data_IF_971937841793
#
_entry.id   IF_971937841793
#
_cell.length_a   1.000
_cell.length_b   1.000
_cell.length_c   1.000
_cell.angle_alpha   90.00
_cell.angle_beta   90.00
_cell.angle_gamma   90.00
#
_symmetry.space_group_name_H-M   'P 1'
#
loop_
_entity.id
_entity.type
_entity.pdbx_description
1 polymer ?
#
# COMPACT_ATOMS: atom_id res chain seq x y z
N UNK A 1 7.16 -42.66 17.48
CA UNK A 1 6.13 -43.54 16.15
C UNK A 1 4.47 -43.55 15.74
N UNK A 2 4.20 -42.72 16.72
CA UNK A 2 2.48 -42.33 16.89
C UNK A 2 2.23 -40.88 16.59
N UNK A 3 3.21 -40.14 16.32
CA UNK A 3 3.01 -38.61 15.53
C UNK A 3 3.71 -39.02 13.90
N UNK A 4 4.25 -40.06 13.38
CA UNK A 4 3.88 -40.04 12.44
C UNK A 4 3.14 -41.01 11.66
N UNK A 5 2.33 -41.74 12.10
CA UNK A 5 1.32 -42.46 12.08
C UNK A 5 -0.04 -41.23 12.50
N UNK A 6 -0.37 -40.17 13.28
CA UNK A 6 -1.05 -38.92 13.30
C UNK A 6 -0.96 -38.74 12.41
N UNK A 7 -0.13 -37.91 11.59
CA UNK A 7 0.92 -37.15 10.60
C UNK A 7 0.53 -37.81 8.91
N UNK A 8 0.32 -39.40 8.86
CA UNK A 8 -0.20 -39.82 8.01
C UNK A 8 -1.57 -40.07 8.03
N UNK A 9 -2.58 -40.14 8.84
CA UNK A 9 -3.66 -40.40 9.21
C UNK A 9 -4.48 -39.22 8.82
N UNK A 10 -3.70 -37.86 9.58
CA UNK A 10 -4.02 -35.98 8.84
C UNK A 10 -4.08 -36.02 7.35
N UNK A 11 -3.11 -36.56 6.66
CA UNK A 11 -2.92 -36.11 5.69
C UNK A 11 -3.34 -36.96 4.63
N UNK A 12 -3.38 -38.87 4.66
CA UNK A 12 -4.87 -38.96 4.20
C UNK A 12 -6.59 -38.42 4.12
N UNK A 13 -6.70 -37.81 5.48
CA UNK A 13 -7.97 -37.47 5.68
C UNK A 13 -7.79 -35.97 4.79
N UNK A 14 -7.23 -35.35 4.63
CA UNK A 14 -6.53 -34.16 3.52
C UNK A 14 -6.92 -34.61 1.72
N UNK A 15 -6.70 -35.85 1.64
CA UNK A 15 -7.25 -36.49 0.34
C UNK A 15 -8.77 -36.59 0.64
N UNK A 16 -10.02 -36.28 0.89
CA UNK A 16 -10.98 -35.83 0.87
C UNK A 16 -11.49 -35.64 -0.98
N UNK A 17 -11.60 -36.33 -1.71
CA UNK A 17 -11.26 -35.69 -3.21
C UNK A 17 -12.61 -35.10 -3.22
N UNK A 18 -12.25 -33.58 -3.71
CA UNK A 18 -12.77 -32.64 -4.42
C UNK A 18 -14.49 -33.67 -4.93
N UNK A 19 -15.19 -33.55 -4.68
CA UNK A 19 -16.85 -33.76 -5.22
C UNK A 19 -16.12 -33.48 -6.77
N UNK A 20 -16.04 -33.96 -7.69
CA UNK A 20 -16.31 -33.57 -8.99
C UNK A 20 -17.94 -33.10 -9.31
N UNK A 21 -18.26 -31.27 -9.41
CA UNK A 21 -18.84 -30.62 -9.10
C UNK A 21 -20.08 -31.18 -10.54
N UNK A 22 -20.92 -31.94 -10.19
CA UNK A 22 -21.73 -32.66 -10.75
C UNK A 22 -21.81 -31.46 -11.80
N UNK A 23 -22.02 -31.37 -13.36
CA UNK A 23 -22.09 -30.26 -14.03
C UNK A 23 -23.58 -30.21 -13.93
N UNK A 24 -24.35 -28.73 -13.85
CA UNK A 24 -25.83 -29.03 -13.35
C UNK A 24 -26.63 -29.82 -14.30
N UNK A 25 -27.64 -30.07 -14.10
CA UNK A 25 -28.54 -30.51 -15.15
C UNK A 25 -29.31 -29.25 -15.85
N UNK A 26 -28.96 -28.83 -16.98
CA UNK A 26 -29.35 -27.69 -17.74
C UNK A 26 -29.97 -28.34 -18.85
N UNK A 27 -30.96 -29.60 -18.82
CA UNK A 27 -31.84 -29.94 -20.14
C UNK A 27 -33.16 -29.32 -20.37
N UNK A 28 -33.57 -28.89 -18.90
CA UNK A 28 -34.99 -28.04 -18.60
C UNK A 28 -34.62 -26.75 -19.39
N UNK A 29 -33.33 -26.34 -19.14
CA UNK A 29 -33.80 -24.90 -19.86
C UNK A 29 -33.18 -24.79 -21.32
N UNK A 30 -32.78 -25.48 -21.65
CA UNK A 30 -32.05 -26.04 -23.05
C UNK A 30 -30.89 -25.17 -22.86
N UNK A 31 -30.48 -25.50 -22.02
CA UNK A 31 -28.63 -25.45 -21.80
C UNK A 31 -28.61 -23.73 -20.70
N UNK A 32 -29.76 -23.19 -21.13
CA UNK A 32 -29.63 -21.40 -20.03
C UNK A 32 -29.82 -21.86 -18.79
N UNK A 33 -29.19 -20.61 -17.84
CA UNK A 33 -29.28 -20.96 -16.67
C UNK A 33 -30.35 -21.14 -15.40
N UNK A 34 -30.34 -22.13 -14.61
CA UNK A 34 -31.18 -22.17 -14.06
C UNK A 34 -31.38 -21.57 -12.92
N UNK A 35 -32.90 -21.32 -12.20
CA UNK A 35 -33.06 -20.59 -10.85
C UNK A 35 -31.93 -20.88 -10.33
N UNK A 36 -31.14 -22.01 -9.80
CA UNK A 36 -30.32 -22.20 -8.88
C UNK A 36 -29.09 -21.55 -9.14
N UNK A 37 -28.75 -20.65 -10.72
CA UNK A 37 -27.85 -20.51 -10.84
C UNK A 37 -28.00 -18.88 -10.54
N UNK A 38 -29.13 -18.65 -10.62
CA UNK A 38 -29.56 -16.96 -10.68
C UNK A 38 -29.60 -16.65 -9.24
N UNK A 39 -29.98 -17.67 -8.45
CA UNK A 39 -29.78 -17.76 -6.65
C UNK A 39 -28.42 -18.01 -6.50
N UNK A 40 -27.81 -18.26 -7.20
CA UNK A 40 -25.98 -18.47 -6.47
C UNK A 40 -25.52 -17.28 -7.47
N UNK A 41 -25.77 -16.72 -8.20
CA UNK A 41 -25.04 -15.15 -8.44
C UNK A 41 -25.95 -14.03 -7.69
N UNK A 42 -27.04 -14.26 -6.84
CA UNK A 42 -27.76 -13.27 -6.13
C UNK A 42 -26.90 -13.39 -4.85
N UNK A 43 -26.64 -15.18 -4.25
CA UNK A 43 -25.34 -14.83 -3.13
C UNK A 43 -24.26 -14.85 -3.39
N UNK A 44 -23.72 -13.90 -4.55
CA UNK A 44 -22.08 -13.80 -5.18
C UNK A 44 -21.48 -15.15 -5.19
N UNK A 45 -22.03 -16.51 -5.31
CA UNK A 45 -21.23 -17.56 -5.82
C UNK A 45 -20.73 -18.16 -6.97
N UNK A 46 -19.59 -18.79 -7.19
CA UNK A 46 -19.25 -18.84 -8.34
C UNK A 46 -19.82 -19.86 -9.15
N UNK A 47 -20.60 -19.32 -10.79
CA UNK A 47 -21.57 -20.31 -11.41
C UNK A 47 -20.87 -20.23 -12.58
N UNK A 48 -20.86 -21.49 -13.27
CA UNK A 48 -20.49 -21.74 -14.62
C UNK A 48 -21.50 -20.85 -15.81
N UNK A 49 -20.77 -20.45 -16.82
CA UNK A 49 -21.33 -19.51 -17.60
C UNK A 49 -20.97 -19.96 -19.07
N UNK A 50 -20.09 -20.83 -18.85
CA UNK A 50 -19.66 -21.59 -20.40
C UNK A 50 -20.70 -21.54 -21.24
N UNK A 51 -21.96 -22.56 -20.78
CA UNK A 51 -22.44 -22.37 -21.94
C UNK A 51 -23.94 -20.72 -22.71
N UNK A 52 -23.51 -19.83 -21.25
CA UNK A 52 -23.83 -18.58 -21.70
C UNK A 52 -22.85 -17.79 -22.77
N UNK A 53 -21.25 -17.79 -22.05
CA UNK A 53 -20.55 -18.01 -23.68
C UNK A 53 -20.32 -18.18 -25.05
N UNK A 54 -21.32 -19.30 -25.02
CA UNK A 54 -21.30 -20.13 -26.52
C UNK A 54 -22.28 -19.61 -27.03
N UNK A 55 -23.39 -19.53 -26.35
CA UNK A 55 -24.63 -18.64 -27.06
C UNK A 55 -24.82 -17.89 -27.35
N UNK A 56 -24.02 -17.00 -28.08
CA UNK A 56 -24.44 -15.13 -28.17
C UNK A 56 -24.86 -15.08 -29.97
N UNK A 57 -25.49 -15.78 -30.17
CA UNK A 57 -26.74 -16.26 -31.56
C UNK A 57 -25.73 -16.41 -32.69
N UNK A 58 -26.12 -17.26 -33.84
CA UNK A 58 -25.15 -17.47 -34.97
C UNK A 58 -25.95 -15.96 -35.92
N UNK A 59 -24.63 -15.03 -36.39
CA UNK A 59 -25.04 -13.91 -37.19
C UNK A 59 -26.11 -15.10 -38.69
N UNK A 60 -25.18 -15.93 -38.83
CA UNK A 60 -26.59 -16.68 -39.82
C UNK A 60 -27.61 -17.20 -39.68
N UNK A 61 -28.19 -16.85 -38.60
CA UNK A 61 -29.52 -17.73 -38.26
C UNK A 61 -30.55 -16.75 -38.28
N UNK A 62 -30.54 -15.46 -38.41
CA UNK A 62 -31.08 -14.17 -38.34
C UNK A 62 -32.39 -14.71 -39.70
N UNK A 63 -32.90 -15.80 -39.70
CA UNK A 63 -34.28 -16.56 -40.28
C UNK A 63 -35.58 -15.83 -39.74
N UNK A 64 -35.95 -14.33 -39.92
CA UNK A 64 -36.96 -14.21 -40.59
C UNK A 64 -38.11 -14.12 -39.40
N UNK A 65 -38.09 -12.95 -38.25
CA UNK A 65 -39.14 -12.51 -37.44
C UNK A 65 -39.81 -11.37 -37.96
N UNK A 66 -40.85 -11.83 -39.15
CA UNK A 66 -41.80 -10.68 -39.54
C UNK A 66 -42.66 -9.68 -38.30
N UNK A 67 -42.30 -8.52 -37.85
CA UNK A 67 -43.22 -7.73 -37.27
C UNK A 67 -43.62 -7.65 -35.93
N UNK A 68 -43.13 -6.10 -35.80
CA UNK A 68 -43.02 -5.70 -34.25
C UNK A 68 -44.24 -4.14 -34.08
N UNK A 69 -44.68 -4.24 -32.96
CA UNK A 69 -45.47 -3.17 -32.51
C UNK A 69 -45.00 -1.74 -32.05
N UNK A 70 -45.74 -1.29 -31.27
CA UNK A 70 -44.90 0.48 -30.88
C UNK A 70 -44.04 0.03 -29.08
N UNK A 71 -44.24 -1.14 -28.89
CA UNK A 71 -44.07 -1.09 -27.30
C UNK A 71 -42.40 -2.29 -27.16
N UNK A 72 -41.89 -2.84 -28.95
CA UNK A 72 -40.59 -3.04 -29.11
C UNK A 72 -39.84 -4.33 -28.18
N UNK A 73 -41.09 -5.85 -28.41
CA UNK A 73 -41.23 -6.66 -27.82
C UNK A 73 -39.78 -7.93 -28.24
N UNK A 74 -38.85 -7.47 -28.33
CA UNK A 74 -37.54 -8.18 -28.20
C UNK A 74 -36.34 -7.65 -27.35
N UNK A 75 -36.67 -8.06 -26.55
CA UNK A 75 -35.07 -8.03 -25.95
C UNK A 75 -34.68 -9.33 -26.18
N UNK A 76 -33.32 -9.14 -27.06
CA UNK A 76 -32.47 -10.25 -27.87
C UNK A 76 -31.39 -10.61 -26.76
N UNK A 77 -31.41 -11.50 -26.22
CA UNK A 77 -30.30 -12.19 -24.75
C UNK A 77 -29.41 -12.53 -25.67
N UNK A 78 -29.37 -13.01 -26.69
CA UNK A 78 -28.19 -13.49 -27.65
C UNK A 78 -27.24 -12.26 -28.03
N UNK A 79 -27.69 -10.85 -28.75
CA UNK A 79 -27.29 -10.05 -28.74
C UNK A 79 -26.75 -9.18 -27.49
N UNK A 80 -27.06 -9.27 -26.23
CA UNK A 80 -26.85 -8.59 -24.93
C UNK A 80 -25.48 -9.37 -24.75
N UNK A 81 -25.80 -11.08 -24.77
CA UNK A 81 -24.59 -11.81 -24.71
C UNK A 81 -23.55 -11.51 -25.33
N UNK A 82 -23.57 -10.99 -26.83
CA UNK A 82 -22.50 -10.94 -27.52
C UNK A 82 -21.92 -9.91 -27.44
N UNK A 83 -22.72 -8.72 -27.37
CA UNK A 83 -21.94 -7.41 -26.67
C UNK A 83 -21.21 -8.08 -25.43
N UNK A 84 -21.80 -8.71 -24.09
CA UNK A 84 -20.96 -8.55 -22.96
C UNK A 84 -19.67 -9.23 -23.45
N UNK A 85 -19.87 -10.41 -24.15
CA UNK A 85 -18.34 -10.77 -24.48
C UNK A 85 -17.84 -10.62 -25.00
N UNK A 86 -17.68 -9.61 -25.99
CA UNK A 86 -17.26 -8.96 -27.35
C UNK A 86 -17.02 -9.97 -28.68
N UNK A 87 -18.19 -10.80 -28.50
CA UNK A 87 -18.11 -11.67 -29.88
C UNK A 87 -19.16 -10.89 -30.76
N UNK A 88 -19.62 -9.62 -30.35
CA UNK A 88 -20.79 -8.78 -31.29
C UNK A 88 -20.26 -7.99 -32.56
N UNK A 89 -20.43 -8.44 -33.76
CA UNK A 89 -20.32 -7.43 -34.64
C UNK A 89 -20.86 -5.98 -34.55
N UNK A 90 -20.00 -5.25 -34.00
CA UNK A 90 -19.87 -3.92 -33.78
C UNK A 90 -19.13 -2.95 -34.90
N UNK A 91 -19.88 -1.91 -35.61
CA UNK A 91 -19.70 -0.70 -36.15
C UNK A 91 -19.98 0.25 -35.30
N UNK A 92 -18.72 1.01 -34.80
CA UNK A 92 -19.25 2.61 -34.25
C UNK A 92 -18.38 3.69 -35.06
N UNK A 93 -19.27 4.54 -34.73
CA UNK A 93 -18.84 5.86 -35.83
C UNK A 93 -17.18 6.58 -35.41
N UNK A 94 -16.94 6.28 -33.87
CA UNK A 94 -15.87 6.91 -33.52
C UNK A 94 -14.75 6.32 -34.21
N UNK A 95 -14.87 4.82 -34.98
CA UNK A 95 -13.88 4.02 -35.68
C UNK A 95 -12.78 3.59 -34.00
N UNK A 96 -12.32 2.42 -35.04
CA UNK A 96 -10.98 1.84 -34.03
C UNK A 96 -11.49 0.37 -33.07
N UNK A 97 -10.55 -0.73 -33.35
CA UNK A 97 -11.19 -1.38 -32.40
C UNK A 97 -11.08 -1.05 -30.94
N UNK A 98 -10.87 -0.10 -30.01
CA UNK A 98 -11.04 0.03 -28.55
C UNK A 98 -12.50 0.18 -28.40
N UNK A 99 -13.21 1.10 -29.92
CA UNK A 99 -14.33 1.67 -29.25
C UNK A 99 -15.69 0.93 -30.21
N UNK A 100 -15.35 -0.63 -30.25
CA UNK A 100 -15.74 -1.55 -30.62
C UNK A 100 -16.15 -2.87 -29.47
N UNK A 101 -15.68 -2.32 -28.23
CA UNK A 101 -15.80 -2.91 -26.75
C UNK A 101 -16.92 -2.28 -26.27
N UNK A 102 -18.30 -2.63 -26.35
CA UNK A 102 -19.30 -1.60 -25.65
C UNK A 102 -19.76 -2.40 -23.80
N UNK A 103 -19.19 -3.14 -23.44
CA UNK A 103 -18.90 -4.04 -22.40
C UNK A 103 -17.55 -4.49 -21.76
N UNK A 104 -16.84 -3.43 -21.08
CA UNK A 104 -15.81 -3.60 -20.21
C UNK A 104 -15.46 -3.88 -18.95
N UNK A 105 -15.58 -5.03 -18.57
CA UNK A 105 -15.41 -5.80 -17.02
C UNK A 105 -13.91 -5.66 -16.39
N UNK A 106 -12.58 -5.17 -17.35
CA UNK A 106 -11.56 -5.08 -16.74
C UNK A 106 -11.10 -4.47 -15.85
N UNK A 107 -11.94 -3.64 -15.04
CA UNK A 107 -12.06 -2.53 -13.88
C UNK A 107 -12.18 -3.85 -12.87
N UNK A 108 -13.38 -4.82 -13.17
CA UNK A 108 -14.09 -5.47 -11.98
C UNK A 108 -13.07 -6.02 -10.96
N UNK A 109 -11.55 -6.76 -11.70
CA UNK A 109 -10.83 -7.11 -10.65
C UNK A 109 -9.87 -6.05 -9.84
N UNK A 110 -9.61 -4.99 -10.45
CA UNK A 110 -8.81 -3.95 -9.16
C UNK A 110 -10.41 -3.86 -8.29
N UNK A 111 -11.51 -3.68 -8.73
CA UNK A 111 -12.54 -3.30 -7.50
C UNK A 111 -12.78 -4.43 -6.62
N UNK A 112 -12.84 -5.11 -6.71
CA UNK A 112 -12.70 -6.76 -5.83
C UNK A 112 -11.42 -7.01 -5.09
N UNK A 113 -10.09 -6.89 -5.60
CA UNK A 113 -9.17 -6.98 -5.08
C UNK A 113 -9.24 -5.49 -3.97
N UNK A 114 -9.50 -4.44 -4.25
CA UNK A 114 -9.64 -3.01 -3.71
C UNK A 114 -10.35 -3.12 -2.27
N UNK A 115 -12.10 -3.49 -2.77
CA UNK A 115 -12.86 -3.95 -1.92
C UNK A 115 -12.69 -4.91 -0.83
N UNK A 116 -12.13 -6.05 -1.14
CA UNK A 116 -11.74 -7.37 -0.11
C UNK A 116 -10.66 -6.81 0.22
N UNK A 117 -9.58 -7.80 -0.49
CA UNK A 117 -7.84 -7.83 0.06
C UNK A 117 -7.23 -6.53 0.60
N UNK A 118 -7.34 -5.21 -0.08
CA UNK A 118 -6.86 -4.28 -0.31
C UNK A 118 -7.23 -3.77 1.18
N UNK A 119 -8.40 -3.76 1.47
CA UNK A 119 -9.33 -3.22 2.52
C UNK A 119 -9.13 -4.22 4.02
N UNK A 120 -9.02 -5.43 3.53
CA UNK A 120 -8.89 -6.60 4.94
C UNK A 120 -7.77 -6.07 5.09
N UNK A 121 -6.90 -6.24 4.26
CA UNK A 121 -5.10 -6.76 4.87
C UNK A 121 -4.65 -5.28 4.99
N UNK A 122 -4.59 -4.22 4.65
CA UNK A 122 -4.15 -3.32 4.88
C UNK A 122 -4.94 -2.81 6.19
N UNK A 123 -5.57 -2.84 6.38
CA UNK A 123 -6.77 -2.36 7.98
C UNK A 123 -6.21 -3.02 9.12
N UNK A 124 -5.76 -4.43 8.94
CA UNK A 124 -5.42 -5.76 9.60
C UNK A 124 -4.11 -4.96 9.98
N UNK A 125 -3.10 -4.60 9.23
CA UNK A 125 -1.25 -4.17 9.32
C UNK A 125 -1.36 -3.32 10.05
N UNK A 126 -2.51 -2.17 9.60
CA UNK A 126 -1.94 -1.04 10.71
C UNK A 126 -2.85 -0.72 11.94
N UNK A 127 -4.29 -1.66 12.63
CA UNK A 127 -4.32 -2.04 13.21
C UNK A 127 -3.50 -2.54 14.44
N UNK A 128 -2.93 -3.89 13.29
CA UNK A 128 -2.03 -5.56 14.08
C UNK A 128 -0.73 -4.37 14.38
N UNK A 129 -0.68 -3.18 14.12
CA UNK A 129 0.90 -2.44 14.19
C UNK A 129 0.94 -1.61 15.18
N UNK A 130 -0.49 -1.02 15.70
CA UNK A 130 -0.81 -0.28 16.77
C UNK A 130 -0.83 -1.07 17.75
N UNK A 131 -1.70 -2.00 17.45
CA UNK A 131 -1.79 -3.23 18.75
C UNK A 131 -0.32 -3.84 19.22
N UNK A 132 0.50 -4.17 18.48
CA UNK A 132 1.69 -4.08 18.25
C UNK A 132 2.98 -3.52 19.36
N UNK A 133 2.86 -2.22 18.83
CA UNK A 133 3.46 -1.01 19.33
C UNK A 133 2.87 -0.41 21.05
N UNK A 134 1.37 -1.03 21.40
CA UNK A 134 1.19 -0.96 22.42
C UNK A 134 1.10 -1.96 23.33
N UNK A 135 1.14 -3.18 23.03
CA UNK A 135 1.56 -3.98 23.47
C UNK A 135 2.83 -4.21 24.19
N UNK A 136 3.80 -3.39 23.05
CA UNK A 136 5.44 -3.56 23.37
C UNK A 136 5.20 -2.96 24.35
N UNK A 137 5.24 -1.52 24.31
CA UNK A 137 4.81 -0.28 25.60
C UNK A 137 4.51 -0.64 26.87
N UNK A 138 3.17 -1.58 26.38
CA UNK A 138 2.62 -2.49 28.03
C UNK A 138 4.16 -3.14 28.70
N UNK A 139 4.29 -3.86 27.69
CA UNK A 139 5.10 -5.03 28.32
C UNK A 139 6.46 -4.16 28.94
N UNK A 140 7.15 -3.58 28.04
CA UNK A 140 8.99 -2.61 28.19
C UNK A 140 8.90 -1.95 28.83
N UNK A 141 7.58 -0.66 28.82
CA UNK A 141 7.42 0.63 29.25
C UNK A 141 8.61 1.32 28.15
N UNK A 142 9.00 2.64 28.70
CA UNK A 142 9.60 3.66 28.00
C UNK A 142 11.39 2.94 28.28
N UNK A 143 12.06 3.39 26.54
CA UNK A 143 13.64 3.20 26.98
C UNK A 143 14.11 4.40 27.68
N UNK A 144 14.20 4.12 29.11
CA UNK A 144 15.19 5.38 29.72
C UNK A 144 16.71 5.51 29.44
N UNK A 145 17.40 7.04 29.53
CA UNK A 145 18.90 6.93 30.20
C UNK A 145 18.71 6.21 31.36
N UNK A 146 20.26 6.22 30.82
CA UNK A 146 20.68 5.26 32.19
C UNK A 146 21.18 6.18 32.98
N UNK A 147 21.96 7.43 32.09
CA UNK A 147 23.06 8.41 33.30
C UNK A 147 22.23 9.66 33.51
N UNK A 148 22.25 10.12 34.86
CA UNK A 148 21.65 11.54 34.71
C UNK A 148 21.66 12.29 34.22
N UNK A 149 20.68 13.20 33.22
CA UNK A 149 20.81 14.58 32.60
C UNK A 149 21.63 15.48 32.64
N UNK A 150 22.55 15.79 31.71
CA UNK A 150 23.15 16.97 32.15
C UNK A 150 23.42 18.20 32.33
N UNK A 151 21.98 18.73 31.86
CA UNK A 151 21.43 19.99 31.53
C UNK A 151 22.21 20.87 30.41
N UNK A 152 23.30 20.31 29.81
CA UNK A 152 23.95 20.69 28.80
C UNK A 152 23.58 19.93 27.30
N UNK A 153 23.34 20.61 26.52
CA UNK A 153 22.77 20.33 25.05
C UNK A 153 23.76 20.48 23.62
N UNK A 154 23.54 19.52 22.78
CA UNK A 154 24.44 19.56 21.85
C UNK A 154 23.24 19.82 20.27
N UNK A 155 23.71 20.39 19.36
CA UNK A 155 22.83 20.92 18.33
C UNK A 155 22.92 19.28 17.40
N UNK A 156 21.71 18.61 17.44
CA UNK A 156 21.76 17.38 16.70
C UNK A 156 20.82 17.75 15.38
N UNK A 157 20.39 18.80 15.09
CA UNK A 157 19.44 18.94 13.93
C UNK A 157 18.95 20.65 13.86
N UNK A 158 19.83 20.71 12.64
CA UNK A 158 19.71 22.37 12.18
C UNK A 158 18.70 22.77 11.59
N UNK A 159 17.84 23.96 12.22
CA UNK A 159 16.60 24.14 11.62
C UNK A 159 16.19 23.58 10.12
N UNK A 160 16.84 24.11 9.48
CA UNK A 160 16.79 23.41 7.79
C UNK A 160 16.38 21.89 7.73
N UNK A 161 17.11 21.27 8.57
CA UNK A 161 17.04 19.47 8.73
C UNK A 161 15.41 19.58 9.13
N UNK A 162 15.17 20.17 10.46
CA UNK A 162 13.83 20.17 10.92
C UNK A 162 12.55 20.71 10.06
N UNK A 163 13.07 21.57 9.16
CA UNK A 163 11.66 22.57 8.34
C UNK A 163 11.90 20.95 7.49
N UNK A 164 13.09 20.22 6.89
CA UNK A 164 12.36 19.24 6.19
C UNK A 164 12.14 18.01 6.47
N UNK A 165 12.19 17.83 7.66
CA UNK A 165 11.36 16.33 8.67
C UNK A 165 10.27 16.38 8.76
N UNK A 166 9.61 18.20 9.52
CA UNK A 166 8.57 18.11 9.40
C UNK A 166 7.85 18.71 8.24
N UNK A 167 8.19 18.89 7.10
CA UNK A 167 7.60 19.38 5.58
C UNK A 167 7.29 17.74 4.94
N UNK A 168 8.31 17.07 5.62
CA UNK A 168 7.82 15.74 4.67
C UNK A 168 6.72 14.67 5.99
N UNK A 169 7.00 14.89 6.90
CA UNK A 169 6.34 14.24 8.28
C UNK A 169 4.55 15.09 7.99
N UNK A 170 4.77 15.93 8.49
CA UNK A 170 3.37 16.56 8.63
C UNK A 170 2.76 16.39 7.21
N UNK A 171 3.41 16.15 6.05
CA UNK A 171 2.04 16.23 4.44
C UNK A 171 1.81 14.52 4.89
N UNK A 172 3.58 13.84 4.96
CA UNK A 172 3.11 11.99 5.21
C UNK A 172 1.71 11.68 5.90
N UNK A 173 1.83 12.17 7.09
CA UNK A 173 0.27 12.16 8.18
C UNK A 173 -0.81 12.89 7.38
N UNK A 174 -0.81 13.96 6.69
CA UNK A 174 -2.14 14.24 5.79
C UNK A 174 -2.40 13.44 4.65
N UNK A 175 -1.82 13.09 3.76
CA UNK A 175 -1.72 11.99 2.57
C UNK A 175 -1.98 11.25 2.98
N UNK A 176 -1.53 10.43 4.26
CA UNK A 176 -2.47 8.96 4.99
C UNK A 176 -3.46 9.21 5.16
N UNK A 177 -4.12 10.26 5.75
CA UNK A 177 -5.56 10.52 6.59
C UNK A 177 -6.37 10.56 5.18
N UNK A 178 -6.42 11.50 4.32
CA UNK A 178 -7.19 11.66 3.01
C UNK A 178 -6.94 10.36 2.08
N UNK A 179 -5.84 9.25 2.37
CA UNK A 179 -5.64 7.79 1.67
C UNK A 179 -6.95 6.95 2.36
N UNK A 180 -6.61 7.03 3.28
CA UNK A 180 -7.17 6.25 4.05
C UNK A 180 -9.23 6.58 4.17
N UNK A 181 -9.37 7.98 4.19
CA UNK A 181 -10.66 8.59 4.27
C UNK A 181 -11.16 7.82 2.72
N UNK A 182 -10.15 7.97 1.58
CA UNK A 182 -10.68 8.01 0.16
C UNK A 182 -10.76 6.36 0.37
N UNK A 183 -10.50 5.07 0.92
CA UNK A 183 -10.26 4.14 0.75
C UNK A 183 -11.59 3.82 1.57
N UNK A 184 -11.70 3.66 2.70
CA UNK A 184 -12.65 3.45 3.75
C UNK A 184 -13.85 4.27 4.00
N UNK A 185 -13.87 5.80 3.53
CA UNK A 185 -15.29 6.52 3.52
C UNK A 185 -16.86 5.81 3.56
N UNK A 186 -16.60 5.56 2.48
CA UNK A 186 -18.04 4.82 1.64
C UNK A 186 -18.51 3.76 2.80
N UNK A 187 -17.61 3.17 3.78
CA UNK A 187 -18.14 1.76 4.36
C UNK A 187 -18.00 1.92 6.06
N UNK A 188 -17.24 3.25 6.38
CA UNK A 188 -16.99 3.11 7.87
C UNK A 188 -17.74 4.65 8.26
N UNK A 189 -17.65 5.92 7.01
CA UNK A 189 -17.65 7.09 7.37
C UNK A 189 -19.33 7.01 6.95
N UNK A 190 -19.74 6.78 5.38
CA UNK A 190 -21.02 7.08 5.15
C UNK A 190 -22.76 6.28 5.95
N UNK A 191 -22.32 5.33 6.42
CA UNK A 191 -23.33 4.62 7.37
C UNK A 191 -23.53 5.31 8.42
N UNK A 192 -22.67 6.34 9.12
CA UNK A 192 -23.15 6.67 10.27
C UNK A 192 -23.17 8.46 10.19
N UNK A 193 -22.24 8.77 9.01
CA UNK A 193 -22.80 10.20 8.93
C UNK A 193 -23.74 10.47 7.68
N UNK A 194 -23.85 9.75 7.02
CA UNK A 194 -25.00 10.03 5.73
C UNK A 194 -23.79 10.38 4.63
N UNK A 195 -24.13 9.89 3.24
CA UNK A 195 -23.44 10.10 1.85
C UNK A 195 -23.48 11.62 1.74
N UNK A 196 -24.49 12.38 2.23
CA UNK A 196 -23.79 14.04 2.27
C UNK A 196 -22.09 14.42 2.28
N UNK A 197 -22.06 14.01 3.87
CA UNK A 197 -20.96 14.26 4.96
C UNK A 197 -19.68 13.57 4.31
N UNK A 198 -20.16 11.82 3.57
CA UNK A 198 -18.97 11.43 3.41
C UNK A 198 -18.61 11.92 1.68
N UNK A 199 -19.18 12.55 1.23
CA UNK A 199 -19.41 12.81 -0.34
C UNK A 199 -18.17 14.40 -0.54
N UNK A 200 -18.54 15.38 0.62
CA UNK A 200 -18.28 16.59 0.96
C UNK A 200 -16.07 16.07 1.51
N UNK A 201 -16.27 15.32 2.37
CA UNK A 201 -14.98 14.90 3.31
C UNK A 201 -14.23 14.35 1.88
N UNK A 202 -14.80 13.42 0.83
CA UNK A 202 -13.99 12.50 -0.08
C UNK A 202 -13.43 13.86 -0.67
N UNK A 203 -14.41 14.40 -1.72
CA UNK A 203 -13.94 15.72 -2.32
C UNK A 203 -12.82 16.53 -1.74
N UNK A 204 -13.10 16.82 -0.13
CA UNK A 204 -11.77 18.06 0.24
C UNK A 204 -10.64 16.60 0.32
N UNK A 205 -10.64 15.75 0.65
CA UNK A 205 -9.74 14.82 0.58
C UNK A 205 -9.08 14.71 -0.58
N UNK A 206 -9.20 14.29 -1.81
CA UNK A 206 -9.02 14.20 -2.91
C UNK A 206 -8.19 15.33 -3.25
N UNK A 207 -8.46 16.87 -3.02
CA UNK A 207 -8.17 17.95 -3.30
C UNK A 207 -6.50 18.20 -2.61
N UNK A 208 -7.44 17.89 -1.30
CA UNK A 208 -5.68 17.99 -0.17
C UNK A 208 -4.66 16.85 -0.62
N UNK A 209 -5.06 16.05 -1.14
CA UNK A 209 -3.91 14.35 -1.40
C UNK A 209 -3.35 14.84 -2.05
N UNK A 210 -4.01 15.65 -3.67
CA UNK A 210 -3.69 16.31 -5.11
C UNK A 210 -2.56 17.20 -4.85
N UNK A 211 -2.91 17.54 -3.67
CA UNK A 211 -1.64 19.51 -3.62
C UNK A 211 -1.20 19.47 -2.50
N UNK A 212 -0.71 18.46 -1.51
CA UNK A 212 0.07 18.16 -0.73
C UNK A 212 0.71 17.21 -0.84
N UNK A 213 0.77 16.50 -1.96
CA UNK A 213 1.43 15.42 -2.24
C UNK A 213 3.01 16.22 -2.73
N UNK A 214 2.95 16.99 -3.52
CA UNK A 214 3.91 18.23 -3.69
C UNK A 214 5.09 18.37 -2.87
N UNK A 215 4.25 18.86 -1.53
CA UNK A 215 5.26 18.99 -0.53
C UNK A 215 5.45 18.12 0.05
N UNK A 216 4.90 16.75 -0.01
CA UNK A 216 5.89 15.68 0.90
C UNK A 216 7.38 15.49 -0.64
N UNK A 217 6.54 15.35 -2.22
CA UNK A 217 8.12 15.13 -3.11
C UNK A 217 9.21 16.11 -2.43
N UNK A 218 8.84 17.52 -2.57
CA UNK A 218 9.73 18.08 -2.31
C UNK A 218 10.85 17.73 -0.73
N UNK A 219 10.11 17.53 0.15
CA UNK A 219 10.60 16.97 1.65
C UNK A 219 11.24 15.91 1.44
N UNK A 220 11.15 15.06 0.90
CA UNK A 220 11.46 13.61 0.41
C UNK A 220 12.81 14.14 0.13
N UNK A 221 12.98 14.95 -1.23
CA UNK A 221 14.24 15.40 -1.57
C UNK A 221 14.92 16.31 -1.01
N UNK A 222 14.45 17.01 -0.32
CA UNK A 222 15.20 17.56 0.71
C UNK A 222 15.62 16.60 1.61
N UNK A 223 15.30 15.98 2.24
CA UNK A 223 15.64 14.84 3.40
C UNK A 223 16.94 13.84 2.82
N UNK A 224 16.69 13.31 1.35
CA UNK A 224 16.95 12.61 0.73
C UNK A 224 19.20 13.44 0.71
N UNK A 225 18.46 14.77 -0.10
CA UNK A 225 20.08 15.55 -0.12
C UNK A 225 21.03 16.14 1.33
N UNK A 226 19.94 16.27 2.09
CA UNK A 226 20.67 16.80 3.78
C UNK A 226 21.25 15.12 4.12
N UNK A 227 20.69 14.33 4.24
CA UNK A 227 20.95 13.38 5.24
C UNK A 227 21.82 11.67 4.57
N UNK A 228 21.79 11.62 3.10
CA UNK A 228 21.98 10.37 2.23
C UNK A 228 23.56 10.44 2.67
N UNK A 229 24.51 11.14 3.07
CA UNK A 229 25.57 10.55 3.46
C UNK A 229 25.75 10.23 4.37
N UNK A 230 25.00 10.48 5.25
CA UNK A 230 25.35 9.55 6.93
C UNK A 230 24.06 8.79 7.07
N UNK A 231 23.46 8.36 6.16
CA UNK A 231 22.65 7.06 6.32
C UNK A 231 23.13 5.89 5.23
N UNK A 232 24.14 6.16 4.43
CA UNK A 232 25.17 5.28 4.39
C UNK A 232 25.46 3.71 5.09
N UNK A 233 24.82 2.72 4.68
CA UNK A 233 25.18 1.44 5.81
C UNK A 233 27.11 1.30 5.97
N UNK A 234 27.47 1.18 7.39
CA UNK A 234 28.89 0.67 7.59
C UNK A 234 28.91 -0.20 8.85
N UNK A 235 30.72 -0.65 9.08
CA UNK A 235 30.23 -1.74 9.53
C UNK A 235 30.05 -1.64 11.44
N UNK A 236 30.01 -0.47 11.55
CA UNK A 236 28.79 -0.54 13.29
C UNK A 236 27.52 -0.72 13.29
N UNK A 237 26.83 -0.81 11.89
CA UNK A 237 25.46 -1.07 12.04
C UNK A 237 25.95 -2.22 12.37
N UNK A 238 26.39 -3.18 11.44
CA UNK A 238 26.81 -5.09 11.52
C UNK A 238 26.44 -5.04 13.19
N UNK A 239 27.28 -4.10 13.87
CA UNK A 239 27.49 -4.46 15.45
C UNK A 239 25.92 -3.89 16.10
N UNK A 240 25.52 -3.14 15.45
CA UNK A 240 24.36 -2.34 16.39
C UNK A 240 23.10 -3.37 16.39
N UNK A 241 23.07 -4.24 14.95
CA UNK A 241 21.94 -5.29 14.57
C UNK A 241 22.13 -6.57 15.75
N UNK A 242 23.60 -6.87 15.91
CA UNK A 242 23.67 -8.04 16.36
C UNK A 242 23.23 -7.49 18.32
N UNK A 243 24.01 -6.33 18.75
CA UNK A 243 22.79 -6.30 20.06
C UNK A 243 21.70 -6.16 19.82
N UNK A 244 20.93 -5.83 18.91
CA UNK A 244 19.55 -5.81 18.65
C UNK A 244 19.31 -4.34 18.99
N UNK A 245 20.29 -3.61 18.89
CA UNK A 245 19.80 -2.00 18.45
C UNK A 245 20.26 -1.23 20.71
N UNK A 246 20.15 -2.25 21.45
CA UNK A 246 20.06 -2.63 22.68
C UNK A 246 18.90 -2.32 23.52
N UNK A 247 18.13 -2.71 22.40
CA UNK A 247 16.63 -3.41 23.10
C UNK A 247 16.40 -4.78 24.33
N UNK A 248 17.65 -5.52 24.17
CA UNK A 248 17.79 -6.74 24.62
C UNK A 248 19.11 -6.31 25.55
N UNK A 249 19.11 -6.77 26.72
CA UNK A 249 20.22 -6.74 27.63
C UNK A 249 20.54 -5.24 28.17
N UNK A 250 22.03 -5.08 28.41
CA UNK A 250 22.35 -3.65 29.42
C UNK A 250 23.46 -2.71 28.36
N UNK A 251 23.69 -3.13 26.74
CA UNK A 251 24.52 -2.95 26.20
C UNK A 251 23.85 -1.83 25.16
N UNK A 252 25.00 -0.45 25.29
CA UNK A 252 24.47 0.64 24.15
C UNK A 252 25.24 0.39 23.07
N UNK A 253 25.19 -0.08 21.84
CA UNK A 253 25.73 -0.57 20.76
C UNK A 253 26.33 1.46 20.33
N UNK A 254 27.40 1.61 20.25
CA UNK A 254 28.00 2.21 19.95
C UNK A 254 27.68 3.06 18.58
N UNK A 255 27.65 4.37 18.42
CA UNK A 255 26.65 4.49 16.50
C UNK A 255 27.04 6.22 16.10
N UNK A 256 27.15 6.16 15.09
CA UNK A 256 27.11 7.59 14.34
C UNK A 256 26.14 8.85 14.46
N UNK A 257 26.10 9.24 13.81
CA UNK A 257 24.90 10.41 13.73
C UNK A 257 23.32 10.05 13.37
N UNK A 258 23.63 8.41 12.64
CA UNK A 258 22.58 7.70 12.81
C UNK A 258 23.17 6.47 12.99
N UNK A 259 21.82 5.73 13.52
CA UNK A 259 21.88 4.11 14.45
C UNK A 259 21.59 3.68 12.98
N UNK A 260 21.70 2.23 13.02
CA UNK A 260 21.05 1.03 11.71
C UNK A 260 19.71 1.15 12.23
N UNK A 261 19.51 1.36 13.23
CA UNK A 261 17.62 1.09 12.72
C UNK A 261 17.14 2.81 12.09
N UNK A 262 17.38 3.72 12.60
CA UNK A 262 17.69 4.78 11.67
C UNK A 262 17.71 4.79 10.12
N UNK A 263 18.66 4.49 9.94
CA UNK A 263 19.09 4.18 8.31
C UNK A 263 18.29 3.56 7.55
N UNK A 264 17.18 2.50 8.66
CA UNK A 264 16.83 1.34 7.22
C UNK A 264 15.45 2.35 7.70
N UNK A 265 15.22 3.10 8.52
CA UNK A 265 13.62 3.53 8.60
C UNK A 265 13.87 4.96 7.53
N UNK A 266 15.16 5.31 6.98
CA UNK A 266 15.72 6.53 6.30
C UNK A 266 15.31 5.97 4.36
N UNK A 267 16.29 4.65 4.59
CA UNK A 267 16.21 4.20 2.81
C UNK A 267 14.72 3.33 2.53
N UNK A 268 13.79 2.84 4.17
CA UNK A 268 12.26 2.56 3.89
C UNK A 268 12.11 4.01 3.25
N UNK A 269 12.06 5.10 4.01
CA UNK A 269 11.27 6.42 3.29
C UNK A 269 11.39 7.15 1.87
N UNK A 270 12.90 7.09 1.60
CA UNK A 270 13.12 7.20 0.31
C UNK A 270 12.59 6.27 -0.71
N UNK A 271 13.10 5.01 -0.39
CA UNK A 271 12.53 3.48 -1.63
C UNK A 271 10.86 4.10 -1.51
N UNK A 272 10.22 3.71 -0.75
CA UNK A 272 8.79 3.83 -0.72
C UNK A 272 7.91 4.95 -1.03
N UNK A 273 8.50 5.94 -0.50
CA UNK A 273 8.19 7.39 -0.59
C UNK A 273 8.08 7.61 -1.97
N UNK A 274 9.52 7.16 -2.91
CA UNK A 274 9.28 7.64 -3.88
C UNK A 274 8.72 6.77 -5.01
N UNK A 275 8.25 5.76 -4.72
CA UNK A 275 7.85 4.53 -5.46
C UNK A 275 6.24 5.32 -5.29
N UNK A 276 6.02 5.40 -3.84
CA UNK A 276 4.74 6.33 -3.74
C UNK A 276 4.34 7.36 -4.52
N UNK A 277 5.91 8.69 -4.72
CA UNK A 277 5.25 9.62 -5.10
C UNK A 277 5.44 9.31 -6.90
N UNK A 278 6.26 8.50 -7.68
CA UNK A 278 6.16 8.26 -8.98
C UNK A 278 5.01 7.45 -9.48
N UNK A 279 4.17 6.59 -8.55
CA UNK A 279 2.84 6.14 -8.77
C UNK A 279 1.62 7.10 -8.43
N UNK A 280 2.09 7.95 -7.60
CA UNK A 280 1.07 8.89 -7.76
C UNK A 280 1.00 10.18 -8.58
N UNK A 281 2.33 10.50 -8.83
CA UNK A 281 2.39 11.45 -10.77
C UNK A 281 1.68 10.77 -11.56
N UNK A 282 1.61 9.59 -11.38
CA UNK A 282 1.24 8.52 -12.74
C UNK A 282 -0.32 8.28 -12.56
N UNK A 283 -0.66 8.80 -11.62
CA UNK A 283 -2.23 8.60 -11.03
C UNK A 283 -2.80 9.94 -11.54
N UNK A 284 -2.27 11.00 -11.50
CA UNK A 284 -2.22 12.58 -11.44
C UNK A 284 -2.33 12.78 -13.12
N UNK A 285 -1.78 12.36 -13.67
CA UNK A 285 -1.45 12.24 -15.45
C UNK A 285 -1.19 11.22 -16.48
N UNK A 286 -2.58 10.29 -15.96
CA UNK A 286 -2.65 8.74 -16.33
C UNK A 286 -2.39 8.84 -17.75
N UNK A 287 -2.49 9.52 -19.13
CA UNK A 287 -2.26 9.87 -20.38
C UNK A 287 -0.98 9.66 -20.68
N UNK A 288 -0.16 10.89 -20.03
CA UNK A 288 0.86 11.46 -20.03
C UNK A 288 2.21 10.32 -19.25
N UNK A 289 1.74 9.83 -18.19
CA UNK A 289 3.38 9.07 -17.57
C UNK A 289 2.46 7.51 -17.16
N UNK A 290 2.27 6.89 -18.45
CA UNK A 290 2.08 5.37 -18.15
C UNK A 290 3.50 4.81 -17.06
N UNK A 291 3.09 3.44 -16.65
CA UNK A 291 4.29 3.08 -15.94
C UNK A 291 4.35 1.47 -16.05
N UNK A 292 3.58 1.05 -16.33
CA UNK A 292 3.24 -1.00 -15.86
C UNK A 292 3.60 -1.03 -16.97
N UNK A 293 2.86 -0.61 -18.39
CA UNK A 293 3.16 -0.98 -19.95
C UNK A 293 4.54 -1.24 -20.22
N UNK A 294 5.21 -0.37 -20.24
CA UNK A 294 6.86 -0.27 -20.38
C UNK A 294 8.07 -0.88 -19.42
N UNK A 295 7.44 -1.12 -17.60
CA UNK A 295 7.80 -2.08 -17.18
C UNK A 295 7.54 -3.65 -16.93
N UNK A 296 6.41 -4.12 -17.60
CA UNK A 296 5.98 -5.38 -18.23
C UNK A 296 6.97 -5.76 -19.09
N UNK A 297 7.19 -4.98 -20.16
CA UNK A 297 7.77 -5.28 -21.45
C UNK A 297 9.32 -5.36 -21.25
N UNK A 298 9.96 -4.64 -20.20
CA UNK A 298 11.63 -4.78 -19.64
C UNK A 298 11.44 -5.95 -18.72
N UNK A 299 10.37 -6.11 -17.71
CA UNK A 299 10.41 -7.46 -17.31
C UNK A 299 10.23 -8.90 -18.01
N UNK A 300 9.36 -8.74 -19.26
CA UNK A 300 9.22 -9.61 -20.27
C UNK A 300 10.53 -10.01 -20.68
N UNK A 301 11.21 -8.77 -21.25
CA UNK A 301 12.14 -8.76 -22.49
C UNK A 301 13.56 -9.72 -21.79
N UNK A 302 13.72 -9.55 -19.97
CA UNK A 302 14.66 -10.25 -18.91
C UNK A 302 13.97 -11.57 -18.62
N UNK A 303 13.11 -12.20 -19.19
CA UNK A 303 12.83 -13.32 -18.72
C UNK A 303 11.98 -13.80 -17.19
N UNK A 304 11.83 -12.48 -16.61
CA UNK A 304 11.65 -12.54 -15.43
C UNK A 304 10.54 -13.59 -15.11
N UNK A 305 9.01 -13.55 -15.41
CA UNK A 305 8.01 -14.08 -15.42
C UNK A 305 8.00 -15.28 -15.54
N UNK A 306 8.92 -15.71 -16.66
CA UNK A 306 9.33 -16.96 -16.87
C UNK A 306 10.60 -18.17 -15.57
N UNK A 307 11.07 -17.09 -15.35
CA UNK A 307 11.95 -17.52 -13.93
C UNK A 307 11.23 -18.56 -12.43
N UNK A 308 9.77 -17.65 -12.65
CA UNK A 308 9.08 -17.85 -11.99
C UNK A 308 7.70 -18.70 -11.93
N UNK A 309 7.78 -18.92 -13.38
CA UNK A 309 6.38 -20.39 -13.87
C UNK A 309 5.34 -19.07 -14.14
N UNK A 310 5.42 -18.12 -14.62
CA UNK A 310 4.26 -16.82 -15.06
C UNK A 310 4.53 -16.33 -16.78
N UNK A 311 3.27 -16.63 -16.99
CA UNK A 311 2.92 -15.79 -18.42
C UNK A 311 3.77 -14.51 -18.60
N UNK A 312 4.22 -14.12 -19.85
CA UNK A 312 4.25 -12.51 -19.58
C UNK A 312 3.60 -11.59 -19.59
N UNK A 313 3.89 -11.00 -18.78
CA UNK A 313 3.11 -9.46 -18.50
C UNK A 313 2.34 -8.85 -19.29
N UNK A 314 1.48 -8.47 -19.40
CA UNK A 314 0.47 -7.47 -20.77
C UNK A 314 1.23 -6.25 -20.96
N UNK A 315 1.56 -6.27 -22.03
CA UNK A 315 2.53 -4.80 -22.40
C UNK A 315 1.23 -3.84 -23.28
N UNK A 316 0.33 -4.35 -23.45
CA UNK A 316 -0.90 -3.57 -24.16
C UNK A 316 -1.81 -3.53 -23.49
N UNK A 317 -1.53 -2.06 -22.44
CA UNK A 317 -2.53 -1.77 -21.42
C UNK A 317 -3.40 -0.48 -21.88
N UNK A 318 -5.09 -0.43 -21.72
CA UNK A 318 -5.56 1.12 -21.78
C UNK A 318 -5.50 1.97 -20.51
N UNK A 319 -5.41 3.10 -20.73
CA UNK A 319 -5.09 4.28 -19.97
C UNK A 319 -5.65 3.80 -18.40
N UNK A 320 -7.18 3.21 -18.55
CA UNK A 320 -7.66 2.46 -17.49
C UNK A 320 -7.20 1.36 -16.47
N UNK A 321 -6.67 0.40 -17.12
CA UNK A 321 -5.77 -0.51 -16.61
C UNK A 321 -4.22 -0.19 -16.21
N UNK A 322 -3.69 0.67 -16.54
CA UNK A 322 -1.98 1.77 -16.04
C UNK A 322 -2.74 1.91 -15.01
N UNK A 323 -3.99 2.92 -14.56
CA UNK A 323 -3.90 3.74 -13.70
C UNK A 323 -4.84 2.28 -12.64
N UNK A 324 -5.49 1.11 -12.59
CA UNK A 324 -5.28 0.45 -11.62
C UNK A 324 -4.48 -0.43 -11.12
N UNK A 325 -3.51 -0.78 -12.10
CA UNK A 325 -1.81 -1.01 -11.65
C UNK A 325 -1.31 -0.12 -10.46
N UNK A 326 -1.60 1.13 -11.23
CA UNK A 326 -0.57 2.25 -10.19
C UNK A 326 -1.35 2.60 -9.27
N UNK A 327 -3.12 2.37 -9.30
CA UNK A 327 -3.01 2.19 -7.66
C UNK A 327 -2.89 1.55 -6.73
N UNK A 328 -3.13 0.46 -7.06
CA UNK A 328 -3.02 -0.76 -6.18
C UNK A 328 -1.51 -1.14 -5.94
N UNK A 329 -0.51 -0.48 -6.79
CA UNK A 329 0.70 0.03 -6.26
C UNK A 329 1.12 0.68 -5.46
N UNK A 330 0.21 1.90 -5.33
CA UNK A 330 0.18 3.16 -4.43
C UNK A 330 -0.23 2.95 -3.10
N UNK A 331 -1.17 2.10 -3.15
CA UNK A 331 -2.28 1.80 -2.06
C UNK A 331 -0.71 0.60 -1.42
N UNK A 332 -0.43 -0.35 -2.19
CA UNK A 332 0.23 -1.32 -1.07
C UNK A 332 1.45 -0.37 -0.82
N UNK A 333 2.43 0.20 -1.61
CA UNK A 333 3.70 0.72 -1.21
C UNK A 333 3.44 2.00 0.48
N UNK A 334 2.16 2.47 -0.13
CA UNK A 334 1.30 3.56 1.13
C UNK A 334 1.15 2.66 2.69
N UNK A 335 0.30 1.36 2.28
CA UNK A 335 -0.13 0.72 3.65
C UNK A 335 1.43 0.62 4.46
N UNK A 336 2.74 -0.07 3.82
CA UNK A 336 3.95 -0.68 4.22
C UNK A 336 4.46 0.50 4.82
N UNK A 337 4.51 1.62 4.32
CA UNK A 337 5.27 3.15 4.51
C UNK A 337 4.36 3.75 5.76
N UNK A 338 3.36 3.61 5.73
CA UNK A 338 2.25 4.12 7.08
C UNK A 338 2.69 2.82 8.15
N UNK A 339 2.91 1.45 8.01
CA UNK A 339 2.79 0.74 9.30
C UNK A 339 4.86 1.01 9.71
N UNK A 340 5.36 1.02 8.72
CA UNK A 340 6.81 1.90 9.37
C UNK A 340 7.11 3.18 9.99
N UNK A 341 6.45 4.02 9.58
CA UNK A 341 6.05 5.11 10.05
C UNK A 341 5.34 5.47 11.67
N UNK A 342 4.90 4.48 11.42
CA UNK A 342 3.77 4.44 13.23
C UNK A 342 4.60 4.16 14.17
N UNK A 343 5.83 2.93 13.73
CA UNK A 343 6.63 2.21 14.48
C UNK A 343 7.52 3.46 14.95
N UNK A 344 8.75 4.16 13.82
CA UNK A 344 9.63 5.48 13.71
C UNK A 344 8.48 6.70 14.63
N UNK A 345 7.45 6.84 14.44
CA UNK A 345 6.62 8.36 15.32
C UNK A 345 6.11 7.24 16.75
N UNK A 346 6.54 5.96 17.24
CA UNK A 346 6.56 5.38 18.12
C UNK A 346 7.79 5.63 19.13
N UNK A 347 8.95 5.16 18.19
CA UNK A 347 10.39 5.05 18.87
C UNK A 347 10.99 6.85 19.03
N UNK A 348 10.32 7.67 18.05
CA UNK A 348 10.60 9.15 18.11
C UNK A 348 10.05 10.07 19.06
N UNK A 349 9.03 9.58 19.82
CA UNK A 349 7.95 10.29 20.97
C UNK A 349 7.77 9.88 21.81
N UNK A 350 7.31 8.58 22.33
CA UNK A 350 6.70 7.89 23.39
C UNK A 350 7.35 6.50 24.00
N UNK A 351 8.10 5.81 22.99
CA UNK A 351 9.08 4.77 23.22
C UNK A 351 10.07 5.04 23.49
N UNK A 352 10.55 6.39 23.28
CA UNK A 352 12.26 6.57 23.89
C UNK A 352 12.48 8.26 24.83
N UNK A 353 12.89 8.17 25.55
CA UNK A 353 13.41 8.80 26.22
C UNK A 353 13.90 10.03 26.10
N UNK A 354 13.55 11.43 25.69
CA UNK A 354 14.50 12.69 25.13
C UNK A 354 14.38 12.91 23.78
N UNK A 355 14.03 11.79 23.14
CA UNK A 355 13.69 11.30 21.40
C UNK A 355 13.07 12.50 20.61
N UNK A 356 11.95 12.79 21.27
CA UNK A 356 11.12 14.07 20.70
C UNK A 356 12.00 15.66 20.57
N UNK A 357 12.90 15.77 21.23
CA UNK A 357 13.61 17.12 21.41
C UNK A 357 14.97 16.90 20.72
N UNK A 358 15.47 16.38 19.52
CA UNK A 358 16.34 16.06 18.32
C UNK A 358 15.52 16.53 17.39
N UNK A 359 14.22 16.50 17.42
CA UNK A 359 13.46 17.23 15.95
C UNK A 359 12.60 18.32 16.61
N UNK A 360 12.12 18.43 17.68
CA UNK A 360 11.33 19.60 18.30
C UNK A 360 12.30 20.90 18.30
N UNK A 361 12.99 20.65 19.17
CA UNK A 361 14.32 21.47 19.39
C UNK A 361 15.90 21.63 18.45
N UNK A 362 15.62 20.83 18.03
CA UNK A 362 17.24 20.51 17.36
C UNK A 362 18.15 20.15 18.46
N UNK A 363 18.10 20.10 19.33
CA UNK A 363 19.18 20.02 20.33
C UNK A 363 18.84 18.55 21.68
N UNK A 364 19.74 18.24 22.11
CA UNK A 364 19.59 17.03 22.90
C UNK A 364 21.00 17.23 23.87
N UNK A 365 20.59 16.26 25.01
CA UNK A 365 21.81 16.34 25.78
C UNK A 365 22.43 15.45 25.47
N UNK A 366 23.89 16.13 26.28
CA UNK A 366 24.54 15.04 26.18
C UNK A 366 25.37 13.80 27.07
N UNK A 367 23.99 13.38 27.62
CA UNK A 367 23.87 12.36 28.23
C UNK A 367 23.36 11.20 27.48
N UNK A 368 22.36 11.64 27.06
CA UNK A 368 21.49 10.81 25.49
C UNK A 368 22.35 10.55 24.57
N UNK A 369 23.24 11.78 24.10
CA UNK A 369 24.44 11.71 22.69
C UNK A 369 25.03 10.59 23.29
N UNK A 370 25.38 10.37 24.14
CA UNK A 370 26.88 9.61 24.56
C UNK A 370 26.23 7.83 24.86
N UNK A 371 24.56 7.77 25.14
CA UNK A 371 24.65 6.19 25.41
C UNK A 371 24.07 6.09 24.04
N UNK A 372 23.23 7.31 23.15
CA UNK A 372 22.83 6.66 21.71
C UNK A 372 23.48 6.96 20.26
N UNK A 373 24.56 7.41 20.48
CA UNK A 373 25.35 8.45 19.63
C UNK A 373 26.79 8.43 20.16
N UNK A 374 27.32 7.84 20.73
CA UNK A 374 28.98 8.26 21.55
C UNK A 374 29.54 8.18 20.46
N UNK A 375 29.95 7.54 19.38
CA UNK A 375 30.51 8.10 18.22
C UNK A 375 31.01 9.55 17.24
N UNK A 376 29.21 9.82 17.45
CA UNK A 376 29.14 11.08 16.92
C UNK A 376 29.27 12.12 17.68
N UNK A 377 28.91 11.99 19.11
CA UNK A 377 29.31 12.91 20.28
C UNK A 377 30.71 12.84 20.70
N UNK A 378 31.48 12.22 20.18
CA UNK A 378 33.34 12.15 20.40
C UNK A 378 33.61 13.09 18.78
N UNK A 379 32.88 12.86 17.93
CA UNK A 379 33.67 13.33 16.94
C UNK A 379 33.01 15.16 17.25
N UNK A 380 31.79 15.37 17.51
CA UNK A 380 31.87 16.75 17.74
C UNK A 380 32.86 17.20 18.99
N UNK A 381 32.60 16.64 19.62
CA UNK A 381 33.84 17.41 20.51
C UNK A 381 35.31 17.71 20.09
N UNK A 382 35.80 16.40 19.15
CA UNK A 382 36.97 16.64 18.37
C UNK A 382 36.83 17.85 17.32
N UNK A 383 35.51 18.25 16.97
CA UNK A 383 35.66 19.26 15.97
C UNK A 383 35.86 20.34 16.86
N UNK A 384 35.36 20.87 17.73
CA UNK A 384 35.56 22.03 18.77
C UNK A 384 34.24 22.69 18.69
N UNK A 385 32.92 21.90 18.47
CA UNK A 385 31.64 22.07 19.12
C UNK A 385 30.99 22.21 19.92
N UNK A 386 31.73 22.50 21.24
CA UNK A 386 31.03 22.41 22.47
C UNK A 386 29.76 23.31 22.94
N UNK A 387 28.78 22.32 23.28
CA UNK A 387 27.61 22.96 23.84
C UNK A 387 27.52 23.99 24.53
N UNK A 388 26.83 25.15 24.17
CA UNK A 388 26.54 26.13 25.14
C UNK A 388 25.87 26.33 26.21
N UNK A 389 26.67 26.61 27.38
CA UNK A 389 26.16 26.33 28.57
C UNK A 389 25.14 27.01 29.30
N UNK A 390 23.62 26.42 29.19
CA UNK A 390 22.60 26.88 29.69
C UNK A 390 23.21 27.25 31.05
N UNK A 391 23.42 28.43 31.52
CA UNK A 391 23.49 28.63 32.46
C UNK A 391 22.02 28.75 33.69
N UNK A 392 22.09 27.89 34.10
CA UNK A 392 20.63 28.26 35.45
C UNK A 392 20.90 29.70 36.12
N UNK A 393 19.61 30.30 35.84
CA UNK A 393 19.52 31.13 36.92
C UNK A 393 19.97 30.55 38.15
N UNK A 394 20.78 31.04 39.40
CA UNK A 394 20.40 30.73 40.77
C UNK A 394 19.09 31.26 41.62
N UNK A 395 18.52 30.54 41.84
CA UNK A 395 16.96 31.27 42.63
C UNK A 395 16.71 29.71 43.71
#
# INVERSE_FOLDING_TARGET
MLRVALALVLSLMLGLTAQAQTTPDRSATGGAQTLADILARQRGEPVDDTAMRNDTGNSEDVAGAAQLGPLGGTSDPEVWRAIRYGSAETRVSAGGEVASVLVQDGGMKWLSWRDGPLRTYGGWLLLGTLGALVLFYLLRGRIRIDEEMTGRTVTRFKAVERFGHWLLAGSFVLLGLTGLVSLFGRVFIAPYLGREVNATLLNASKWIHNNVAWAFIIGLVMIFVMWVVHNIPNRSDITWLRQFGGIIGKDHPPAKKFNAGQKMIFWSVIVFGTSIAISGVSLLFPYELPLFAKTFAILNDLGLPGLVGMEPLPVLLSPQEEMQFAQGWHAIMAFVLMAIILAHIYIGSVGMEGAYDAMGTGEVDEAWAHQHHSIWLDEMKEAGNDAPQKAHPAE
#
